data_IF_679415771745
#
_entry.id   IF_679415771745
#
_cell.length_a   1.000
_cell.length_b   1.000
_cell.length_c   1.000
_cell.angle_alpha   90.00
_cell.angle_beta   90.00
_cell.angle_gamma   90.00
#
_symmetry.space_group_name_H-M   'P 1'
#
loop_
_entity.id
_entity.type
_entity.pdbx_description
1 polymer ?
#
# COMPACT_ATOMS: atom_id res chain seq x y z
N UNK A 1 3.57 26.28 -16.21
CA UNK A 1 3.51 24.49 -15.78
C UNK A 1 3.18 25.12 -14.70
N UNK A 2 1.79 25.14 -13.52
CA UNK A 2 1.09 25.47 -12.74
C UNK A 2 1.25 24.04 -11.76
N UNK A 3 2.59 23.90 -10.54
CA UNK A 3 2.74 23.35 -9.73
C UNK A 3 1.25 23.09 -9.35
N UNK A 4 1.27 21.51 -8.98
CA UNK A 4 0.32 21.23 -8.10
C UNK A 4 0.23 21.85 -6.66
N UNK A 5 -1.24 22.30 -5.98
CA UNK A 5 -1.09 22.92 -5.24
C UNK A 5 -1.25 22.29 -3.81
N UNK A 6 -1.20 20.69 -4.04
CA UNK A 6 -1.20 19.79 -3.36
C UNK A 6 0.46 18.84 -2.34
N UNK A 7 1.16 19.50 -3.79
CA UNK A 7 2.60 19.23 -3.75
C UNK A 7 3.62 19.74 -2.58
N UNK A 8 2.57 21.16 -2.51
CA UNK A 8 3.20 22.22 -1.30
C UNK A 8 2.34 21.82 0.03
N UNK A 9 1.87 21.36 0.10
CA UNK A 9 0.79 20.67 1.45
C UNK A 9 1.52 19.69 2.13
N UNK A 10 2.33 18.54 1.70
CA UNK A 10 2.99 17.79 2.26
C UNK A 10 4.80 18.10 2.25
N UNK A 11 5.01 18.99 2.42
CA UNK A 11 6.23 19.73 2.76
C UNK A 11 6.93 19.83 4.29
N UNK A 12 5.99 19.79 5.48
CA UNK A 12 5.77 20.20 6.58
C UNK A 12 5.97 18.85 7.59
N UNK A 13 7.28 17.99 7.91
CA UNK A 13 8.17 18.71 8.53
C UNK A 13 9.57 18.34 8.83
N UNK A 14 10.41 19.47 8.69
CA UNK A 14 11.89 18.93 8.57
C UNK A 14 12.56 19.63 6.86
N UNK A 15 13.21 20.37 7.63
CA UNK A 15 13.46 20.53 6.10
C UNK A 15 14.73 19.84 6.01
N UNK A 16 14.94 19.00 5.04
CA UNK A 16 15.53 18.17 4.58
C UNK A 16 17.03 18.87 3.64
N UNK A 17 17.95 18.18 4.14
CA UNK A 17 19.31 18.78 3.91
C UNK A 17 19.70 19.02 2.18
N UNK A 18 20.25 19.37 1.88
CA UNK A 18 20.38 19.46 0.21
C UNK A 18 21.02 18.16 -0.44
N UNK A 19 22.14 17.32 0.81
CA UNK A 19 22.32 15.99 0.18
C UNK A 19 20.76 15.06 0.57
N UNK A 20 20.11 15.21 1.33
CA UNK A 20 19.00 14.38 1.06
C UNK A 20 18.03 15.11 0.20
N UNK A 21 18.19 16.46 -0.36
CA UNK A 21 16.88 16.46 -1.47
C UNK A 21 18.04 15.78 -2.90
N UNK A 22 19.31 15.57 -2.70
CA UNK A 22 20.00 15.67 -4.24
C UNK A 22 19.34 13.62 -4.11
N UNK A 23 20.26 13.14 -2.45
CA UNK A 23 19.59 11.73 -2.90
C UNK A 23 18.26 11.29 -3.06
N UNK A 24 16.83 11.83 -2.29
CA UNK A 24 15.70 11.64 -2.88
C UNK A 24 15.66 12.19 -4.47
N UNK A 25 16.12 13.21 -5.37
CA UNK A 25 16.54 12.80 -6.44
C UNK A 25 16.84 11.97 -7.33
N UNK A 26 18.02 11.39 -7.31
CA UNK A 26 18.28 10.50 -7.75
C UNK A 26 17.61 9.13 -7.96
N UNK A 27 17.27 8.87 -6.50
CA UNK A 27 16.45 7.69 -6.17
C UNK A 27 15.35 7.96 -7.10
N UNK A 28 14.26 9.19 -6.83
CA UNK A 28 12.88 9.49 -7.96
C UNK A 28 13.26 8.69 -9.77
N UNK A 29 14.86 9.77 -9.88
CA UNK A 29 15.44 8.98 -11.06
C UNK A 29 15.43 7.42 -11.08
N UNK A 30 15.68 6.91 -10.41
CA UNK A 30 16.17 5.54 -10.44
C UNK A 30 14.92 4.42 -10.24
N UNK A 31 14.08 5.42 -9.58
CA UNK A 31 12.83 4.44 -9.57
C UNK A 31 11.67 4.78 -10.33
N UNK A 32 11.92 5.59 -10.96
CA UNK A 32 10.80 5.87 -12.49
C UNK A 32 10.99 4.74 -13.36
N UNK A 33 12.66 4.99 -13.55
CA UNK A 33 12.52 3.54 -14.29
C UNK A 33 12.04 2.23 -14.39
N UNK A 34 11.92 1.83 -12.83
CA UNK A 34 11.12 0.43 -12.21
C UNK A 34 9.97 0.67 -13.28
N UNK A 35 9.31 1.13 -12.73
CA UNK A 35 7.83 1.45 -13.49
C UNK A 35 7.66 1.47 -15.37
N UNK A 36 8.43 1.25 -15.84
CA UNK A 36 8.71 1.34 -17.50
C UNK A 36 8.93 0.07 -17.61
N UNK A 37 9.12 -0.95 -16.39
CA UNK A 37 8.87 -2.37 -16.95
C UNK A 37 7.49 -3.03 -16.72
N UNK A 38 7.56 -4.15 -18.07
CA UNK A 38 5.39 -4.61 -18.06
C UNK A 38 5.39 -5.26 -16.08
N UNK A 39 4.49 -4.76 -15.68
CA UNK A 39 3.98 -5.82 -14.18
C UNK A 39 2.98 -6.63 -15.40
N UNK A 40 2.88 -7.85 -14.90
CA UNK A 40 2.18 -8.86 -15.32
C UNK A 40 1.72 -10.07 -14.25
N UNK A 41 0.40 -10.67 -14.35
CA UNK A 41 -0.60 -11.42 -13.37
C UNK A 41 0.54 -12.69 -13.31
N UNK A 42 0.79 -13.37 -12.19
CA UNK A 42 1.33 -14.74 -12.05
C UNK A 42 0.48 -15.90 -11.44
N UNK A 43 -0.17 -15.26 -10.23
CA UNK A 43 -0.68 -16.39 -9.73
C UNK A 43 -2.16 -15.90 -7.97
N UNK A 44 -3.24 -16.86 -8.58
CA UNK A 44 -3.73 -16.26 -7.33
C UNK A 44 -3.60 -17.43 -5.95
N UNK A 45 -3.45 -17.22 -5.12
CA UNK A 45 -2.38 -18.06 -4.06
C UNK A 45 -3.37 -17.93 -3.20
N UNK A 46 -4.60 -19.25 -2.81
CA UNK A 46 -5.15 -19.70 -2.09
C UNK A 46 -5.06 -20.33 -0.94
N UNK A 47 -4.26 -21.03 -0.78
CA UNK A 47 -3.02 -21.84 0.12
C UNK A 47 -1.94 -21.81 0.14
N UNK A 48 -0.88 -21.22 1.28
CA UNK A 48 0.36 -20.78 0.93
C UNK A 48 1.47 -21.58 0.74
N UNK A 49 0.70 -23.16 0.45
CA UNK A 49 1.48 -24.14 -0.18
C UNK A 49 1.95 -23.85 -1.53
N UNK A 50 1.06 -23.38 -1.82
CA UNK A 50 0.95 -22.55 -4.00
C UNK A 50 1.53 -21.35 -4.05
N UNK A 51 2.13 -20.54 -2.56
CA UNK A 51 3.04 -19.47 -3.36
C UNK A 51 4.03 -19.81 -4.43
N UNK A 52 3.62 -18.70 -4.55
CA UNK A 52 5.71 -19.03 -5.78
C UNK A 52 6.85 -18.53 -5.57
N UNK A 53 8.04 -18.92 -5.64
CA UNK A 53 9.54 -19.02 -5.53
C UNK A 53 9.72 -17.31 -5.39
N UNK A 54 10.38 -17.38 -3.97
CA UNK A 54 11.25 -16.42 -3.08
C UNK A 54 12.25 -15.42 -3.74
N UNK A 55 12.04 -15.15 -5.04
CA UNK A 55 13.28 -14.51 -6.13
C UNK A 55 13.57 -13.28 -5.62
N UNK A 56 12.52 -12.54 -5.45
CA UNK A 56 12.47 -11.27 -5.90
C UNK A 56 11.81 -10.58 -4.26
N UNK A 57 12.62 -9.58 -3.91
CA UNK A 57 11.68 -8.97 -3.04
C UNK A 57 10.11 -8.81 -3.38
N UNK A 58 9.57 -8.73 -2.44
CA UNK A 58 7.98 -8.28 -2.17
C UNK A 58 7.39 -7.26 -1.21
N UNK A 59 6.68 -6.41 -2.40
CA UNK A 59 5.75 -5.66 -1.90
C UNK A 59 4.13 -6.06 -1.61
N UNK A 60 3.41 -5.28 -0.50
CA UNK A 60 2.19 -6.25 -0.51
C UNK A 60 1.18 -4.94 -0.59
N UNK A 61 -0.10 -4.55 -0.75
CA UNK A 61 -1.07 -4.29 -0.42
C UNK A 61 -2.55 -4.40 -0.32
N UNK A 62 -2.61 -3.69 1.36
CA UNK A 62 -3.66 -4.14 1.90
C UNK A 62 -5.01 -2.93 2.05
N UNK A 63 -5.84 -3.21 2.58
CA UNK A 63 -6.72 -2.52 2.91
C UNK A 63 -8.05 -2.99 2.50
N UNK A 64 -9.13 -1.62 3.46
CA UNK A 64 -10.55 -2.06 3.46
C UNK A 64 -11.51 -2.22 1.91
N UNK A 65 -12.25 -3.15 1.50
CA UNK A 65 -12.87 -3.49 0.60
C UNK A 65 -13.62 -2.19 0.16
N UNK A 66 -13.23 -1.83 -1.07
CA UNK A 66 -13.68 -0.51 -1.77
C UNK A 66 -12.99 0.35 -1.09
N UNK A 67 -11.93 0.32 -0.70
CA UNK A 67 -10.62 1.60 -0.58
C UNK A 67 -10.02 2.46 -1.76
N UNK A 68 -10.02 1.27 -2.80
CA UNK A 68 -9.73 2.01 -3.70
C UNK A 68 -8.37 1.23 -4.17
N UNK A 69 -8.17 0.11 -3.22
CA UNK A 69 -6.55 -0.48 -3.74
C UNK A 69 -6.39 -1.37 -5.35
N UNK A 70 -7.32 -1.81 -5.74
CA UNK A 70 -6.86 -2.10 -7.28
C UNK A 70 -7.10 -0.82 -8.08
N UNK A 71 -7.23 0.30 -8.31
CA UNK A 71 -7.37 1.25 -8.67
C UNK A 71 -6.11 2.07 -8.24
N UNK A 72 -5.79 2.19 -7.30
CA UNK A 72 -4.43 2.68 -6.82
C UNK A 72 -3.21 1.57 -7.31
N UNK A 73 -3.24 0.28 -7.53
CA UNK A 73 -2.16 -0.73 -7.66
C UNK A 73 -2.17 -0.14 -9.55
N UNK A 74 -3.56 0.24 -9.92
CA UNK A 74 -3.33 0.05 -11.54
C UNK A 74 -2.90 1.41 -12.02
N UNK A 75 -2.74 2.44 -10.97
CA UNK A 75 -2.62 3.53 -11.44
C UNK A 75 -0.79 4.21 -11.29
N UNK A 76 0.11 3.34 -10.27
CA UNK A 76 0.79 3.39 -9.40
C UNK A 76 1.97 2.41 -10.57
N UNK A 77 1.01 0.93 -11.11
CA UNK A 77 1.96 0.20 -12.23
C UNK A 77 1.64 0.35 -13.98
N UNK A 78 1.09 1.84 -14.01
CA UNK A 78 0.45 2.74 -15.70
C UNK A 78 -0.02 1.17 -16.70
N UNK A 79 -0.89 0.41 -15.61
CA UNK A 79 -1.15 -0.52 -16.06
C UNK A 79 -2.44 -0.73 -15.55
N UNK A 80 -3.51 -0.69 -17.43
CA UNK A 80 -5.22 -0.74 -17.20
C UNK A 80 -5.30 -2.14 -17.09
N UNK A 81 -6.19 -2.75 -15.43
CA UNK A 81 -6.87 -3.74 -15.38
C UNK A 81 -5.85 -4.83 -15.03
N UNK A 82 -4.73 -4.29 -14.57
CA UNK A 82 -3.77 -5.24 -14.16
C UNK A 82 -4.34 -6.26 -12.96
N UNK A 83 -4.71 -5.27 -11.79
CA UNK A 83 -5.58 -5.21 -10.40
C UNK A 83 -7.49 -5.03 -10.74
N UNK A 84 -8.01 -6.19 -10.64
CA UNK A 84 -9.07 -6.37 -11.16
C UNK A 84 -9.78 -5.72 -10.31
N UNK A 85 -10.26 -4.51 -10.32
CA UNK A 85 -11.27 -3.64 -9.30
C UNK A 85 -12.72 -4.68 -9.96
N UNK A 86 -12.95 -5.59 -8.80
CA UNK A 86 -14.03 -5.99 -8.38
C UNK A 86 -15.56 -5.56 -7.57
N UNK A 87 -16.45 -4.94 -8.18
CA UNK A 87 -17.29 -3.86 -6.93
C UNK A 87 -18.31 -5.09 -6.74
N UNK A 88 -17.83 -6.63 -6.57
CA UNK A 88 -18.59 -7.34 -5.97
C UNK A 88 -17.93 -7.44 -4.55
N UNK A 89 -18.30 -7.41 -3.45
CA UNK A 89 -17.35 -7.21 -2.06
C UNK A 89 -17.10 -9.28 -2.09
N UNK A 90 -15.90 -9.17 -1.45
CA UNK A 90 -15.93 -10.47 -0.74
C UNK A 90 -15.24 -11.87 -2.13
N UNK A 91 -15.60 -11.38 -3.20
CA UNK A 91 -14.90 -11.90 -4.09
C UNK A 91 -12.91 -11.98 -4.43
N UNK A 92 -12.57 -11.71 -3.76
CA UNK A 92 -10.96 -11.63 -4.05
C UNK A 92 -10.62 -12.38 -2.25
N UNK A 93 -10.27 -13.54 -2.14
CA UNK A 93 -10.18 -14.38 -1.05
C UNK A 93 -8.81 -15.18 -1.21
N UNK A 94 -7.76 -14.68 -2.05
CA UNK A 94 -6.76 -14.94 -2.39
C UNK A 94 -5.85 -14.06 -2.57
N UNK A 95 -4.26 -13.91 -2.46
CA UNK A 95 -3.05 -12.90 -2.05
C UNK A 95 -3.02 -13.25 -4.48
N UNK A 96 -2.75 -11.91 -4.73
CA UNK A 96 -2.63 -12.00 -5.84
C UNK A 96 -1.57 -11.39 -6.03
N UNK A 97 -0.35 -12.22 -7.36
CA UNK A 97 0.86 -12.12 -7.00
C UNK A 97 0.72 -11.34 -8.69
N UNK A 98 1.82 -10.43 -8.63
CA UNK A 98 1.61 -9.69 -9.86
C UNK A 98 3.97 -9.62 -10.17
N UNK A 99 4.12 -9.58 -11.11
CA UNK A 99 5.34 -9.96 -11.35
C UNK A 99 5.96 -8.22 -12.45
N UNK A 100 6.90 -7.30 -11.83
CA UNK A 100 7.47 -6.41 -12.55
C UNK A 100 8.73 -6.77 -12.74
N UNK A 101 9.07 -7.25 -14.04
CA UNK A 101 9.98 -8.60 -14.84
C UNK A 101 11.32 -8.98 -13.96
N UNK A 102 12.54 -9.02 -13.90
CA UNK A 102 13.25 -9.35 -12.74
C UNK A 102 13.49 -8.46 -11.05
N UNK A 103 12.11 -7.59 -11.16
CA UNK A 103 12.70 -6.87 -9.99
C UNK A 103 12.14 -7.05 -8.41
N UNK A 104 10.36 -7.30 -8.58
CA UNK A 104 9.80 -7.35 -7.51
C UNK A 104 8.76 -8.22 -7.77
N UNK A 105 8.08 -8.90 -7.18
CA UNK A 105 6.83 -9.07 -6.64
C UNK A 105 5.59 -8.23 -6.08
N UNK A 106 4.79 -7.83 -6.52
CA UNK A 106 3.52 -7.03 -6.10
C UNK A 106 2.60 -7.79 -5.72
N UNK A 107 1.98 -7.99 -4.51
CA UNK A 107 0.61 -8.55 -3.74
C UNK A 107 0.13 -7.85 -3.77
N UNK A 108 -1.39 -8.01 -4.19
CA UNK A 108 -2.73 -7.69 -4.17
C UNK A 108 -3.28 -8.31 -3.21
N UNK A 109 -3.63 -8.16 -1.81
CA UNK A 109 -3.95 -8.98 -0.64
C UNK A 109 -5.45 -8.07 -0.45
N UNK A 110 -6.43 -9.56 -0.43
CA UNK A 110 -7.74 -9.49 -0.19
C UNK A 110 -8.21 -8.46 0.56
N UNK A 111 -9.78 -7.40 0.48
CA UNK A 111 -9.95 -6.66 0.78
C UNK A 111 -10.40 -7.04 2.46
N UNK A 112 -9.99 -6.30 3.48
CA UNK A 112 -10.91 -6.67 4.81
C UNK A 112 -11.83 -6.06 5.43
N UNK A 113 -12.50 -6.61 6.45
CA UNK A 113 -13.64 -5.82 7.11
C UNK A 113 -15.46 -5.88 6.60
N UNK A 114 -14.65 -7.35 5.51
CA UNK A 114 -16.16 -7.62 5.26
C UNK A 114 -17.47 -8.16 5.91
N UNK A 115 -18.44 -7.21 6.98
CA UNK A 115 -19.73 -7.64 7.41
C UNK A 115 -20.50 -8.86 7.23
N UNK A 116 -20.28 -9.36 5.98
CA UNK A 116 -21.16 -10.36 5.42
C UNK A 116 -20.55 -11.83 5.42
N UNK A 117 -19.35 -11.88 5.64
CA UNK A 117 -19.07 -13.42 5.29
C UNK A 117 -19.13 -14.54 6.45
N UNK A 118 -19.14 -15.52 6.36
CA UNK A 118 -19.14 -16.33 7.31
C UNK A 118 -17.78 -16.75 7.89
N UNK A 119 -18.01 -16.41 9.41
CA UNK A 119 -17.18 -16.54 10.48
C UNK A 119 -15.97 -17.17 9.95
N UNK A 120 -16.03 -18.33 10.53
CA UNK A 120 -14.83 -19.40 9.35
C UNK A 120 -13.95 -18.67 8.47
N UNK A 121 -14.71 -18.51 7.26
CA UNK A 121 -13.84 -17.93 6.49
C UNK A 121 -13.28 -16.21 6.92
N UNK A 122 -13.36 -15.65 7.39
CA UNK A 122 -12.45 -14.77 7.92
C UNK A 122 -11.58 -15.09 8.60
N UNK A 123 -11.62 -16.34 9.68
CA UNK A 123 -10.50 -16.73 10.49
C UNK A 123 -9.79 -17.53 9.49
N UNK A 124 -10.18 -17.99 9.07
CA UNK A 124 -9.31 -19.03 7.81
C UNK A 124 -8.23 -18.20 7.25
N UNK A 125 -9.26 -16.82 6.78
CA UNK A 125 -8.46 -16.10 6.18
C UNK A 125 -7.22 -15.22 7.29
N UNK A 126 -7.74 -14.73 8.18
CA UNK A 126 -6.97 -14.14 9.08
C UNK A 126 -5.52 -15.19 9.19
N UNK A 127 -6.39 -16.52 9.49
CA UNK A 127 -4.82 -17.25 9.68
C UNK A 127 -4.17 -17.24 8.37
N UNK A 128 -4.16 -17.52 7.14
CA UNK A 128 -3.21 -17.26 6.68
C UNK A 128 -2.85 -16.00 5.91
N UNK A 129 -2.96 -15.23 6.50
CA UNK A 129 -3.05 -13.88 6.38
C UNK A 129 -1.55 -14.02 7.22
N UNK A 130 -1.60 -14.10 8.81
CA UNK A 130 -0.53 -14.10 9.70
C UNK A 130 0.61 -14.90 9.59
N UNK A 131 0.38 -16.19 8.86
CA UNK A 131 1.25 -17.10 8.25
C UNK A 131 1.80 -16.53 7.12
N UNK A 132 1.44 -15.78 6.67
CA UNK A 132 2.35 -15.48 5.30
C UNK A 132 2.98 -13.87 5.30
N UNK A 133 2.48 -13.02 6.45
CA UNK A 133 3.29 -11.83 7.12
C UNK A 133 4.53 -12.28 7.65
N UNK A 134 4.10 -13.84 9.24
CA UNK A 134 5.43 -14.11 9.40
C UNK A 134 6.59 -14.98 8.45
N UNK A 135 6.26 -15.36 7.34
CA UNK A 135 6.99 -16.44 7.44
C UNK A 135 7.54 -16.41 5.75
N UNK A 136 7.11 -15.09 5.56
CA UNK A 136 8.10 -14.71 3.93
C UNK A 136 8.55 -13.25 4.38
N UNK A 137 9.74 -14.07 4.07
CA UNK A 137 11.26 -13.39 4.04
C UNK A 137 11.35 -12.20 3.00
N UNK A 138 10.76 -12.14 2.08
CA UNK A 138 10.50 -11.66 0.99
C UNK A 138 9.47 -10.16 1.02
N UNK A 139 8.60 -10.73 1.80
CA UNK A 139 7.84 -9.55 2.18
C UNK A 139 8.37 -7.99 2.70
N UNK A 140 8.98 -6.85 1.80
CA UNK A 140 9.81 -6.16 2.32
C UNK A 140 8.96 -4.47 3.20
N UNK A 141 7.54 -4.54 2.28
CA UNK A 141 6.74 -3.60 3.33
C UNK A 141 5.29 -3.90 2.63
N UNK A 142 4.31 -3.68 3.76
CA UNK A 142 2.91 -4.04 3.25
C UNK A 142 2.48 -2.28 3.25
N UNK A 143 1.60 -1.64 1.72
CA UNK A 143 1.14 -0.26 2.38
C UNK A 143 -0.20 -1.21 2.24
N UNK A 144 -0.97 0.01 3.63
CA UNK A 144 -2.12 0.01 4.12
C UNK A 144 -2.82 0.74 3.82
N UNK A 145 -4.11 0.65 3.07
CA UNK A 145 -4.70 2.01 2.16
C UNK A 145 -5.71 2.12 3.17
N UNK A 146 -6.27 3.18 3.49
CA UNK A 146 -7.33 3.83 4.10
C UNK A 146 -8.02 5.00 3.49
N UNK A 147 -9.38 5.03 3.70
CA UNK A 147 -10.19 6.01 2.88
C UNK A 147 -10.55 7.13 3.71
N UNK A 148 -9.71 8.33 3.04
CA UNK A 148 -9.40 9.69 3.87
C UNK A 148 -11.09 9.97 4.53
N UNK A 149 -12.28 9.70 3.72
CA UNK A 149 -13.17 10.51 3.81
C UNK A 149 -13.47 9.55 5.73
N UNK A 150 -13.15 8.52 5.70
CA UNK A 150 -13.33 7.90 7.00
C UNK A 150 -12.17 7.48 8.15
N UNK A 151 -11.85 7.61 7.92
CA UNK A 151 -9.93 7.47 8.62
C UNK A 151 -10.02 6.02 9.05
N UNK A 152 -9.40 5.98 10.11
CA UNK A 152 -9.01 4.52 10.55
C UNK A 152 -10.28 4.42 11.12
N UNK A 153 -10.19 2.97 11.16
CA UNK A 153 -12.00 2.03 11.71
C UNK A 153 -11.15 1.23 12.76
N UNK A 154 -11.83 0.29 13.23
CA UNK A 154 -11.29 -0.65 14.32
C UNK A 154 -10.55 -1.65 12.76
N UNK A 155 -11.26 -2.43 12.14
CA UNK A 155 -10.86 -3.10 11.59
C UNK A 155 -9.12 -2.91 10.53
N UNK A 156 -8.75 -1.32 10.39
CA UNK A 156 -7.55 -0.86 10.33
C UNK A 156 -6.53 -1.23 11.52
N UNK A 157 -6.70 -0.87 12.22
CA UNK A 157 -6.46 -1.04 13.86
C UNK A 157 -5.69 -2.68 14.28
N UNK A 158 -7.02 -3.60 14.07
CA UNK A 158 -6.11 -4.91 13.96
C UNK A 158 -5.37 -5.48 13.05
N UNK A 159 -5.13 -4.95 11.71
CA UNK A 159 -4.26 -5.46 10.48
C UNK A 159 -3.14 -4.26 11.24
N UNK A 160 -2.79 -3.69 11.54
CA UNK A 160 -1.82 -2.68 12.32
C UNK A 160 -1.02 -3.30 13.07
N UNK A 161 -1.86 -3.69 14.29
CA UNK A 161 -1.43 -4.58 15.42
C UNK A 161 -0.92 -6.18 14.78
N UNK A 162 -1.83 -6.13 13.74
CA UNK A 162 -1.16 -8.41 13.07
C UNK A 162 0.47 -7.84 12.10
N UNK A 163 0.15 -6.70 11.87
CA UNK A 163 1.69 -6.48 10.99
C UNK A 163 2.67 -5.84 12.47
N UNK A 164 2.55 -5.47 13.31
CA UNK A 164 3.65 -4.79 14.31
C UNK A 164 3.81 -6.34 15.22
N UNK A 165 3.00 -7.21 15.37
CA UNK A 165 2.75 -9.19 15.77
C UNK A 165 3.92 -9.29 14.75
N UNK A 166 4.00 -9.53 13.24
CA UNK A 166 4.92 -10.06 12.65
C UNK A 166 5.98 -9.40 12.41
N UNK A 167 6.47 -7.89 12.82
CA UNK A 167 7.38 -6.91 12.55
C UNK A 167 7.78 -6.94 11.50
N UNK A 168 6.76 -6.74 10.24
CA UNK A 168 6.35 -6.41 9.15
C UNK A 168 6.47 -5.04 8.85
N UNK A 169 6.83 -4.00 8.40
CA UNK A 169 7.38 -2.91 8.10
C UNK A 169 6.12 -2.68 7.37
N UNK A 170 5.00 -1.66 7.66
CA UNK A 170 3.97 -0.51 6.62
C UNK A 170 3.77 0.35 6.82
N UNK A 171 3.89 0.86 5.37
CA UNK A 171 2.89 2.09 5.55
C UNK A 171 2.22 2.48 4.77
N UNK A 172 1.17 3.36 5.55
CA UNK A 172 -0.39 4.11 5.40
C UNK A 172 -0.61 4.45 4.31
N UNK A 173 -0.97 4.53 3.21
CA UNK A 173 -1.64 5.43 2.40
C UNK A 173 -3.38 5.90 2.37
N UNK A 174 -3.73 7.29 2.88
CA UNK A 174 -4.63 7.77 2.64
C UNK A 174 -5.08 8.34 1.39
N UNK A 175 -6.07 7.32 0.80
CA UNK A 175 -7.08 7.03 -1.01
C UNK A 175 -7.90 8.36 -0.53
N UNK A 176 -8.52 8.69 -2.03
CA UNK A 176 -9.27 9.39 -2.45
C UNK A 176 -9.48 10.56 -1.68
N UNK A 177 -8.15 11.12 -1.75
CA UNK A 177 -8.13 12.64 -0.95
C UNK A 177 -9.00 13.54 -1.68
N UNK A 178 -9.42 13.57 -2.91
CA UNK A 178 -9.97 14.66 -3.86
C UNK A 178 -11.60 14.62 -3.05
N UNK A 179 -11.93 13.74 -2.06
CA UNK A 179 -12.92 13.79 -1.73
C UNK A 179 -13.48 13.92 -0.60
N UNK A 180 -12.18 14.69 -0.06
CA UNK A 180 -12.29 15.84 1.30
C UNK A 180 -11.30 17.00 1.12
N UNK A 181 -11.60 18.22 1.97
CA UNK A 181 -11.09 19.50 1.58
C UNK A 181 -9.74 19.28 1.93
N UNK A 182 -8.45 20.06 2.07
CA UNK A 182 -6.85 19.64 2.05
C UNK A 182 -6.74 19.76 3.55
N UNK A 183 -7.67 20.50 4.08
CA UNK A 183 -7.13 21.10 6.08
C UNK A 183 -7.63 19.17 6.49
N UNK A 184 -9.05 18.73 6.11
CA UNK A 184 -9.18 17.62 6.53
C UNK A 184 -8.41 16.24 6.22
N UNK A 185 -7.55 16.50 4.80
CA UNK A 185 -6.07 15.22 4.53
C UNK A 185 -5.14 15.24 5.63
N UNK A 186 -5.08 16.52 5.42
CA UNK A 186 -3.85 16.83 6.67
C UNK A 186 -4.35 16.28 8.83
N UNK A 187 -5.41 16.75 8.86
CA UNK A 187 -6.02 16.05 10.05
C UNK A 187 -5.91 14.46 10.17
N UNK A 188 -6.31 13.45 8.78
CA UNK A 188 -6.01 12.33 8.68
C UNK A 188 -4.02 11.99 8.86
N UNK A 189 -4.00 12.67 8.46
CA UNK A 189 -2.41 12.19 8.03
C UNK A 189 -1.77 12.41 9.74
N UNK A 190 -2.27 13.41 10.84
CA UNK A 190 -2.07 13.54 12.14
C UNK A 190 -2.69 12.64 13.00
N UNK A 191 -3.84 12.50 12.55
CA UNK A 191 -4.65 10.97 12.96
C UNK A 191 -4.03 9.73 13.18
N UNK A 192 -3.16 9.26 11.72
CA UNK A 192 -2.18 8.15 11.43
C UNK A 192 -1.47 8.24 12.56
N UNK A 193 -0.35 9.68 12.18
CA UNK A 193 1.11 9.80 12.89
C UNK A 193 0.65 9.41 14.50
N UNK A 194 -0.23 9.97 15.24
CA UNK A 194 -0.69 10.10 16.34
C UNK A 194 -0.47 8.59 17.14
N UNK A 195 -0.86 7.43 16.09
CA UNK A 195 -0.83 6.18 16.67
C UNK A 195 0.39 5.76 16.19
N UNK A 196 1.71 6.00 15.75
CA UNK A 196 3.27 5.49 15.36
C UNK A 196 3.69 5.33 17.41
N UNK A 197 3.40 5.25 17.97
CA UNK A 197 3.90 5.04 19.89
C UNK A 197 3.59 4.06 19.93
N UNK A 198 1.73 3.07 19.63
CA UNK A 198 1.54 1.85 19.70
C UNK A 198 1.65 0.95 18.75
N UNK A 199 1.94 2.02 17.76
CA UNK A 199 2.96 0.89 16.43
C UNK A 199 4.25 0.92 15.61
N UNK A 200 5.06 0.46 16.21
CA UNK A 200 6.23 0.33 15.97
C UNK A 200 7.12 -0.59 14.57
N UNK A 201 5.70 -0.96 13.72
CA UNK A 201 6.06 -1.07 12.51
C UNK A 201 5.85 -0.28 11.43
N UNK A 202 4.89 0.32 11.90
CA UNK A 202 4.00 1.51 11.24
C UNK A 202 5.43 2.86 10.30
N UNK A 203 5.42 2.41 9.52
CA UNK A 203 6.35 3.60 8.72
C UNK A 203 6.26 5.50 8.67
N UNK A 204 6.83 6.05 9.21
CA UNK A 204 6.63 7.24 10.03
C UNK A 204 5.95 8.28 8.76
N UNK A 205 6.49 8.12 7.36
CA UNK A 205 5.69 8.85 6.72
C UNK A 205 4.49 8.12 5.76
N UNK A 206 3.01 8.89 5.97
CA UNK A 206 2.12 8.73 5.64
C UNK A 206 2.01 9.61 4.28
N UNK A 207 1.66 8.34 3.06
CA UNK A 207 1.16 8.92 2.03
C UNK A 207 -0.13 9.38 1.89
N UNK A 208 -0.41 10.36 0.51
CA UNK A 208 -1.53 10.42 0.14
C UNK A 208 -1.79 10.01 -1.27
N UNK A 209 -3.13 9.46 -1.69
CA UNK A 209 -3.18 10.10 -2.83
C UNK A 209 -4.73 9.90 -3.61
N UNK A 210 -4.99 10.57 -5.01
CA UNK A 210 -5.92 10.35 -5.74
C UNK A 210 -5.97 9.70 -6.78
N UNK A 211 -6.50 8.44 -7.17
CA UNK A 211 -6.28 7.51 -8.22
C UNK A 211 -7.01 8.49 -9.40
N UNK A 212 -7.76 9.28 -8.62
CA UNK A 212 -9.04 9.89 -9.56
C UNK A 212 -8.33 11.10 -10.40
N UNK A 213 -7.41 11.44 -9.70
CA UNK A 213 -7.07 12.68 -10.21
C UNK A 213 -5.20 12.50 -10.69
N UNK A 214 -4.93 11.36 -10.61
CA UNK A 214 -3.09 11.29 -10.60
C UNK A 214 -2.63 11.95 -9.49
N UNK A 215 -3.01 12.04 -8.52
CA UNK A 215 -2.01 12.76 -7.34
C UNK A 215 -1.38 11.99 -6.01
N UNK A 216 -0.28 12.44 -5.92
CA UNK A 216 0.35 11.48 -4.78
C UNK A 216 0.91 9.84 -5.39
N UNK A 217 1.08 9.53 -6.85
CA UNK A 217 1.49 8.74 -7.26
C UNK A 217 2.97 8.09 -7.48
N UNK A 218 3.36 9.11 -7.95
CA UNK A 218 5.13 9.72 -8.07
C UNK A 218 5.70 9.56 -6.29
N UNK A 219 4.80 9.99 -5.78
CA UNK A 219 5.60 9.54 -3.88
C UNK A 219 5.20 8.33 -3.76
N UNK A 220 4.08 7.65 -4.01
CA UNK A 220 4.13 6.10 -3.94
C UNK A 220 4.97 5.65 -4.59
N UNK A 221 5.57 5.60 -6.11
CA UNK A 221 6.64 5.24 -6.82
C UNK A 221 7.87 5.13 -6.31
N UNK A 222 7.66 6.34 -5.74
CA UNK A 222 9.50 6.65 -4.77
C UNK A 222 9.66 5.42 -3.63
N UNK A 223 8.62 5.51 -2.59
CA UNK A 223 8.11 4.57 -1.42
C UNK A 223 8.45 3.31 -1.87
N UNK A 224 7.95 3.44 -3.20
CA UNK A 224 8.30 1.41 -3.49
C UNK A 224 9.55 1.18 -3.95
N UNK A 225 10.09 1.80 -4.57
CA UNK A 225 11.57 2.17 -4.97
C UNK A 225 12.38 2.03 -4.21
N UNK A 226 12.60 2.55 -2.70
CA UNK A 226 13.08 2.87 -1.70
C UNK A 226 12.83 1.42 -1.08
N UNK A 227 12.02 0.88 -0.70
CA UNK A 227 12.04 -0.52 -1.00
C UNK A 227 12.91 -1.84 -1.55
N UNK A 228 13.61 -1.09 -2.39
CA UNK A 228 14.34 -2.10 -3.48
C UNK A 228 15.85 -1.46 -3.09
N UNK A 229 16.18 -0.27 -2.58
CA UNK A 229 17.81 -0.01 -2.36
C UNK A 229 17.64 -0.22 -0.78
#
# INVERSE_FOLDING_TARGET
MDQDPLETALETEGKLTPEEIQERAETRQKTSRLFEHPCTFVTSVYDLKTLPPQDWPEIAFAGRSNVGKSSLINAVFKKKGLAKASNTPGRTQCLNFFQMDTHLHVVDMPGYGYAKAPKDLVDSWNKMLRLYLKGRVQLKRVFLLIDSRHGLKANDIEIMDMLDEAAVSYQVILTKIDKIKPPAVQKRVQEVQDTAPKHPALYPEILVSSSEKNAGLEDIRYAVGRVLL
#
